data_IF_102873202552
#
_entry.id   IF_102873202552
#
_cell.length_a   1.000
_cell.length_b   1.000
_cell.length_c   1.000
_cell.angle_alpha   90.00
_cell.angle_beta   90.00
_cell.angle_gamma   90.00
#
_symmetry.space_group_name_H-M   'P 1'
#
loop_
_entity.id
_entity.type
_entity.pdbx_description
1 polymer ?
#
# COMPACT_ATOMS: atom_id res chain seq x y z
N UNK A 1 9.48 -39.06 -21.14
CA UNK A 1 8.22 -38.96 -20.30
C UNK A 1 7.94 -37.31 -19.85
N UNK A 2 7.01 -36.45 -20.27
CA UNK A 2 7.16 -34.93 -19.75
C UNK A 2 6.57 -35.03 -18.16
N UNK A 3 7.77 -34.50 -17.67
CA UNK A 3 6.80 -33.58 -16.27
C UNK A 3 6.07 -32.93 -16.25
N UNK A 4 4.89 -32.60 -15.96
CA UNK A 4 3.61 -31.44 -15.59
C UNK A 4 4.07 -30.70 -14.37
N UNK A 5 4.80 -29.58 -14.54
CA UNK A 5 4.83 -28.58 -13.38
C UNK A 5 3.60 -27.98 -13.41
N UNK A 6 2.47 -27.87 -12.29
CA UNK A 6 1.28 -27.43 -12.45
C UNK A 6 1.38 -26.49 -11.52
N UNK A 7 2.06 -24.98 -11.87
CA UNK A 7 2.07 -23.99 -11.43
C UNK A 7 0.23 -23.49 -10.56
N UNK A 8 -0.04 -23.91 -9.45
CA UNK A 8 -1.44 -23.66 -9.05
C UNK A 8 -1.67 -21.97 -9.09
N UNK A 9 -2.27 -21.37 -10.10
CA UNK A 9 -2.54 -19.99 -10.13
C UNK A 9 -3.89 -20.01 -9.25
N UNK A 10 -3.77 -19.52 -7.82
CA UNK A 10 -5.07 -19.42 -7.15
C UNK A 10 -5.81 -18.12 -7.74
N UNK A 11 -6.77 -18.57 -8.55
CA UNK A 11 -7.83 -17.57 -9.02
C UNK A 11 -8.42 -18.08 -7.86
N UNK A 12 -9.15 -16.57 -7.62
CA UNK A 12 -10.41 -16.61 -7.01
C UNK A 12 -11.43 -16.66 -8.15
N UNK A 13 -11.59 -17.56 -8.74
CA UNK A 13 -12.68 -17.91 -9.57
C UNK A 13 -13.55 -19.20 -8.62
N UNK A 14 -14.33 -19.30 -7.75
CA UNK A 14 -15.24 -19.82 -6.83
C UNK A 14 -15.61 -21.00 -8.24
N UNK A 15 -14.88 -22.33 -7.76
CA UNK A 15 -15.86 -23.43 -8.08
C UNK A 15 -17.53 -23.69 -7.57
N UNK A 16 -18.25 -23.66 -8.31
CA UNK A 16 -19.90 -23.33 -8.08
C UNK A 16 -20.07 -24.24 -6.75
N UNK A 17 -19.38 -24.95 -5.89
CA UNK A 17 -19.38 -25.87 -5.22
C UNK A 17 -18.81 -25.64 -3.93
N UNK A 18 -18.54 -24.32 -3.26
CA UNK A 18 -17.90 -24.34 -1.65
C UNK A 18 -17.89 -22.52 -2.09
N UNK A 19 -18.64 -21.89 -1.63
CA UNK A 19 -18.61 -20.57 -1.36
C UNK A 19 -18.01 -20.36 0.12
N UNK A 20 -16.47 -20.15 -0.09
CA UNK A 20 -16.25 -19.49 0.93
C UNK A 20 -17.14 -18.18 1.33
N UNK A 21 -17.52 -18.65 2.95
CA UNK A 21 -18.76 -17.53 3.35
C UNK A 21 -17.27 -16.29 4.07
N UNK A 22 -17.79 -15.21 4.29
CA UNK A 22 -17.02 -14.13 5.05
C UNK A 22 -17.32 -15.06 6.82
N UNK A 23 -17.13 -14.71 7.43
CA UNK A 23 -17.49 -15.30 8.95
C UNK A 23 -16.98 -14.84 10.15
N UNK A 24 -17.39 -14.01 11.03
CA UNK A 24 -17.62 -13.68 12.27
C UNK A 24 -17.31 -14.26 13.36
N UNK A 25 -16.13 -13.98 14.14
CA UNK A 25 -16.88 -14.99 15.26
C UNK A 25 -17.84 -13.66 16.28
N UNK A 26 -18.22 -14.22 18.06
CA UNK A 26 -18.89 -13.35 18.48
C UNK A 26 -18.08 -11.44 18.96
N UNK A 27 -17.23 -11.55 18.57
CA UNK A 27 -16.52 -10.63 19.33
C UNK A 27 -16.75 -9.66 17.91
N UNK A 28 -17.69 -9.82 16.82
CA UNK A 28 -17.44 -9.37 15.25
C UNK A 28 -16.16 -8.99 14.60
N UNK A 29 -14.80 -9.70 14.81
CA UNK A 29 -13.84 -10.20 13.77
C UNK A 29 -14.25 -11.30 12.77
N UNK A 30 -13.69 -10.62 11.62
CA UNK A 30 -13.38 -11.70 10.40
C UNK A 30 -12.64 -13.15 10.86
N UNK A 31 -12.95 -13.97 9.88
CA UNK A 31 -12.17 -14.99 10.35
C UNK A 31 -12.23 -16.23 9.43
N UNK A 32 -11.62 -17.12 8.63
CA UNK A 32 -11.92 -17.98 7.41
C UNK A 32 -13.38 -18.59 8.17
N UNK A 33 -14.15 -19.46 7.55
CA UNK A 33 -14.96 -20.40 8.04
C UNK A 33 -14.48 -21.56 8.52
N UNK A 34 -13.20 -21.79 7.64
CA UNK A 34 -12.56 -23.02 8.01
C UNK A 34 -11.64 -23.15 9.64
N UNK A 35 -11.40 -21.80 9.71
CA UNK A 35 -10.65 -21.61 10.84
C UNK A 35 -11.36 -21.70 11.85
N UNK A 36 -12.62 -20.83 12.01
CA UNK A 36 -13.53 -20.70 12.75
C UNK A 36 -14.32 -21.79 13.39
N UNK A 37 -14.29 -22.90 12.34
CA UNK A 37 -15.04 -24.06 12.45
C UNK A 37 -13.77 -24.99 13.38
N UNK A 38 -12.77 -24.89 12.97
CA UNK A 38 -11.76 -26.09 13.74
C UNK A 38 -11.58 -25.26 15.06
N UNK A 39 -11.84 -23.92 15.78
CA UNK A 39 -11.46 -23.63 16.67
C UNK A 39 -12.65 -23.18 17.44
N UNK A 40 -13.59 -22.37 16.90
CA UNK A 40 -14.57 -22.11 17.59
C UNK A 40 -16.21 -22.83 17.02
N UNK A 41 -16.69 -23.05 16.87
CA UNK A 41 -17.50 -24.11 15.61
C UNK A 41 -19.09 -23.42 16.04
N UNK A 42 -19.39 -23.04 17.47
CA UNK A 42 -20.40 -22.44 18.10
C UNK A 42 -20.45 -21.18 17.54
N UNK A 43 -19.20 -20.32 16.96
CA UNK A 43 -19.29 -18.89 16.62
C UNK A 43 -18.89 -18.49 15.56
N UNK A 44 -19.39 -19.44 14.28
CA UNK A 44 -19.27 -19.40 13.21
C UNK A 44 -20.87 -18.71 12.95
N UNK A 45 -21.02 -17.61 12.61
CA UNK A 45 -21.94 -16.56 11.81
C UNK A 45 -21.41 -15.81 10.46
N UNK A 46 -22.64 -16.32 9.56
CA UNK A 46 -22.33 -15.20 8.18
C UNK A 46 -22.04 -14.12 7.85
N UNK A 47 -22.64 -13.46 8.93
CA UNK A 47 -23.33 -12.24 8.45
C UNK A 47 -22.74 -11.17 9.62
N UNK A 48 -21.28 -10.38 9.61
CA UNK A 48 -20.74 -9.37 10.14
C UNK A 48 -20.88 -8.43 9.69
N UNK A 49 -20.51 -6.87 9.97
CA UNK A 49 -19.67 -6.12 9.39
C UNK A 49 -18.28 -5.92 9.35
N UNK A 50 -17.66 -5.91 8.51
CA UNK A 50 -16.23 -5.44 8.77
C UNK A 50 -15.61 -4.76 8.90
N UNK A 51 -15.37 -4.28 10.51
CA UNK A 51 -14.43 -3.35 11.43
C UNK A 51 -13.26 -3.15 10.87
N UNK A 52 -12.60 -2.83 9.73
CA UNK A 52 -11.56 -2.59 9.58
C UNK A 52 -10.95 -1.42 10.44
N UNK A 53 -9.77 -1.74 11.15
CA UNK A 53 -9.00 -0.46 11.65
C UNK A 53 -8.37 0.54 10.94
N UNK A 54 -8.20 1.48 10.68
CA UNK A 54 -7.35 2.28 9.50
C UNK A 54 -6.20 3.51 10.72
N UNK A 55 -5.61 3.10 9.94
CA UNK A 55 -4.33 4.36 11.26
C UNK A 55 -3.97 4.90 9.55
N UNK A 56 -3.62 6.66 9.95
CA UNK A 56 -3.44 7.27 9.12
C UNK A 56 -2.11 8.56 10.13
N UNK A 57 -1.71 8.65 11.15
CA UNK A 57 -0.52 9.17 11.63
C UNK A 57 -0.69 10.61 11.53
N UNK A 58 -2.30 11.35 11.30
CA UNK A 58 -2.08 12.54 10.56
C UNK A 58 -1.45 13.88 10.93
N UNK A 59 -0.67 13.38 12.00
CA UNK A 59 0.03 14.61 12.73
C UNK A 59 1.19 15.15 11.90
N UNK A 60 2.20 14.18 11.61
CA UNK A 60 3.43 14.46 10.64
C UNK A 60 3.57 14.84 9.63
N UNK A 61 1.92 14.69 9.07
CA UNK A 61 1.67 15.45 7.97
C UNK A 61 1.13 16.76 8.12
N UNK A 62 -0.03 17.07 8.85
CA UNK A 62 -0.09 18.38 9.33
C UNK A 62 1.00 19.50 9.80
N UNK A 63 1.83 18.56 10.47
CA UNK A 63 3.46 19.35 10.40
C UNK A 63 3.60 19.85 9.43
N UNK A 64 4.01 19.74 8.09
CA UNK A 64 4.35 20.37 7.09
C UNK A 64 3.27 21.34 6.31
N UNK A 65 2.07 21.34 6.57
CA UNK A 65 1.11 22.36 6.44
C UNK A 65 1.87 23.08 7.07
N UNK A 66 1.71 24.99 6.39
CA UNK A 66 1.83 25.92 7.30
C UNK A 66 0.74 26.34 8.16
N UNK A 67 0.89 27.02 9.21
CA UNK A 67 0.14 26.70 10.53
C UNK A 67 -1.35 27.94 9.86
N UNK A 68 -1.13 28.83 8.95
CA UNK A 68 -2.43 29.13 8.88
C UNK A 68 -3.14 28.87 7.78
N UNK A 69 -2.30 27.92 7.55
CA UNK A 69 -3.33 27.36 6.74
C UNK A 69 -3.85 25.46 7.04
N UNK A 70 -3.12 25.11 7.76
CA UNK A 70 -3.73 24.08 9.34
C UNK A 70 -4.66 24.53 9.96
N UNK A 71 -5.35 25.33 10.37
CA UNK A 71 -6.49 25.78 11.05
C UNK A 71 -7.67 25.21 10.29
N UNK A 72 -7.63 25.22 8.84
CA UNK A 72 -8.46 24.52 8.30
C UNK A 72 -8.70 23.36 8.18
N UNK A 73 -7.73 22.57 8.52
CA UNK A 73 -7.39 21.05 8.70
C UNK A 73 -7.94 20.44 10.16
N UNK A 74 -8.17 21.78 11.24
CA UNK A 74 -8.16 21.14 12.66
C UNK A 74 -9.56 20.42 12.83
N UNK A 75 -9.77 20.32 13.97
CA UNK A 75 -11.37 19.94 14.19
C UNK A 75 -12.46 20.95 14.31
N UNK A 76 -11.92 22.30 14.37
CA UNK A 76 -12.66 23.18 13.71
C UNK A 76 -13.07 23.30 12.71
N UNK A 77 -12.39 22.25 11.78
CA UNK A 77 -12.81 22.28 9.89
C UNK A 77 -13.99 21.77 9.53
N UNK A 78 -15.34 21.04 10.05
CA UNK A 78 -16.74 20.47 10.03
C UNK A 78 -17.39 22.10 10.31
N UNK A 79 -17.10 22.80 11.39
CA UNK A 79 -17.49 24.25 11.56
C UNK A 79 -17.50 25.22 10.09
N UNK A 80 -16.39 24.98 9.62
CA UNK A 80 -16.41 25.67 8.18
C UNK A 80 -17.30 25.47 7.14
N UNK A 81 -17.96 23.95 7.15
CA UNK A 81 -18.77 23.30 6.38
C UNK A 81 -17.41 22.29 5.49
N UNK A 82 -16.30 22.25 5.89
CA UNK A 82 -15.21 21.15 5.39
C UNK A 82 -15.76 19.91 5.61
N UNK A 83 -15.22 18.66 4.76
CA UNK A 83 -15.54 17.48 5.15
C UNK A 83 -14.95 17.34 5.89
N UNK A 84 -15.47 15.81 6.72
CA UNK A 84 -14.23 14.89 8.04
C UNK A 84 -13.09 14.45 7.65
N UNK A 85 -12.14 15.08 8.13
CA UNK A 85 -10.64 15.01 8.11
C UNK A 85 -10.03 14.08 8.01
N UNK A 86 -10.78 12.99 8.03
CA UNK A 86 -10.23 11.28 7.91
C UNK A 86 -10.89 10.83 6.76
N UNK A 87 -11.19 11.92 5.83
CA UNK A 87 -11.41 11.63 4.33
C UNK A 87 -10.40 12.72 3.49
N UNK A 88 -9.50 13.59 4.16
CA UNK A 88 -8.85 14.33 3.28
C UNK A 88 -7.54 12.91 2.39
N UNK A 89 -7.26 13.72 1.42
CA UNK A 89 -6.56 13.13 0.61
C UNK A 89 -5.07 13.40 0.15
N UNK A 90 -5.60 15.12 -0.15
CA UNK A 90 -4.03 15.33 -0.26
C UNK A 90 -4.82 17.20 -0.45
N UNK A 91 -3.44 17.13 0.62
CA UNK A 91 -3.03 19.23 0.35
C UNK A 91 -1.96 19.43 -0.61
N UNK A 92 -2.37 20.54 -1.32
CA UNK A 92 -1.76 21.24 -2.53
C UNK A 92 -1.25 22.86 -2.45
N UNK A 93 -0.63 22.86 -1.86
CA UNK A 93 0.48 24.38 -1.83
C UNK A 93 1.21 25.13 -2.95
N UNK A 94 0.88 25.57 -3.66
CA UNK A 94 1.95 26.15 -4.97
C UNK A 94 1.85 27.39 -5.19
N UNK A 95 3.18 27.89 -4.92
CA UNK A 95 3.94 29.38 -4.83
C UNK A 95 2.49 30.19 -5.93
N UNK A 96 1.87 31.36 -5.49
CA UNK A 96 0.98 32.49 -5.62
C UNK A 96 -0.18 31.39 -5.87
N UNK A 97 -0.80 30.70 -5.64
CA UNK A 97 -1.78 29.90 -5.55
C UNK A 97 -2.40 29.92 -4.59
N UNK A 98 -3.88 29.85 -4.62
CA UNK A 98 -4.66 29.52 -3.06
C UNK A 98 -4.16 28.26 -2.32
N UNK A 99 -3.92 28.36 -1.42
CA UNK A 99 -3.91 26.72 -1.02
C UNK A 99 -5.15 26.05 -1.37
N UNK A 100 -5.13 24.53 -1.03
CA UNK A 100 -6.15 23.86 -1.39
C UNK A 100 -5.93 22.51 -1.07
N UNK A 101 -7.03 21.70 -0.71
CA UNK A 101 -7.27 20.07 -0.23
C UNK A 101 -8.17 19.36 -0.88
N UNK A 102 -8.15 18.19 -1.26
CA UNK A 102 -8.71 17.22 -1.67
C UNK A 102 -9.46 16.32 -0.70
N UNK A 103 -10.76 16.23 -0.63
CA UNK A 103 -11.80 14.80 0.19
C UNK A 103 -12.09 14.35 -0.29
N UNK A 104 -12.25 12.64 0.03
CA UNK A 104 -13.40 11.80 -0.93
C UNK A 104 -13.00 11.76 -2.29
N UNK A 105 -14.55 12.09 -3.12
CA UNK A 105 -14.61 12.22 -4.34
C UNK A 105 -14.04 13.11 -4.96
N UNK A 106 -12.66 13.36 -4.66
CA UNK A 106 -12.47 14.86 -5.29
C UNK A 106 -12.83 16.27 -4.80
N UNK A 107 -13.51 16.14 -3.50
CA UNK A 107 -14.26 17.30 -3.50
C UNK A 107 -12.66 18.60 -2.79
N UNK A 108 -12.69 19.66 -3.95
CA UNK A 108 -12.13 19.95 -3.58
C UNK A 108 -12.40 21.24 -2.47
N UNK A 109 -11.97 21.71 -1.59
CA UNK A 109 -12.03 22.58 -0.60
C UNK A 109 -10.51 23.84 -0.34
N UNK A 110 -10.76 24.83 -0.56
CA UNK A 110 -9.58 26.02 -0.09
C UNK A 110 -9.03 26.17 1.19
N UNK A 111 -8.03 26.36 2.08
CA UNK A 111 -7.46 26.70 2.66
C UNK A 111 -7.24 28.17 3.10
N UNK A 112 -8.28 29.03 3.15
CA UNK A 112 -8.14 30.60 2.97
C UNK A 112 -8.83 30.99 2.74
N UNK A 113 -10.31 31.47 3.43
CA UNK A 113 -11.26 32.31 3.23
C UNK A 113 -11.19 33.13 2.00
N UNK A 114 -10.17 33.98 1.99
CA UNK A 114 -10.01 35.34 0.54
C UNK A 114 -9.37 34.28 -0.28
N UNK A 115 -9.81 35.24 -1.58
CA UNK A 115 -9.13 34.71 -2.98
C UNK A 115 -7.97 35.40 -3.42
N UNK A 116 -7.33 35.99 -2.65
CA UNK A 116 -5.98 37.19 -2.33
C UNK A 116 -4.91 36.41 -1.55
N UNK A 117 -5.17 35.78 -0.46
CA UNK A 117 -4.43 34.85 0.00
C UNK A 117 -4.02 33.54 -0.62
N UNK A 118 -2.65 33.57 -1.24
CA UNK A 118 -1.89 32.27 -2.00
C UNK A 118 -0.79 31.97 -0.29
N UNK A 119 0.11 30.76 -1.34
CA UNK A 119 0.88 30.46 -0.63
C UNK A 119 2.00 30.95 -1.02
N UNK A 120 2.91 31.61 -0.46
CA UNK A 120 4.27 32.51 -0.37
C UNK A 120 5.58 31.50 0.03
N UNK A 121 6.86 31.79 -0.56
CA UNK A 121 7.76 31.24 -0.34
C UNK A 121 7.89 30.60 1.69
N UNK A 122 7.52 31.90 2.11
CA UNK A 122 8.07 31.43 3.40
C UNK A 122 6.78 30.60 3.96
N UNK A 123 5.57 30.34 3.57
CA UNK A 123 4.90 28.84 3.66
C UNK A 123 5.53 27.33 3.69
N UNK A 124 6.34 27.51 2.08
CA UNK A 124 7.02 26.72 1.79
C UNK A 124 8.55 26.34 2.94
N UNK A 125 9.01 27.59 2.89
CA UNK A 125 10.27 27.19 3.58
C UNK A 125 10.35 25.85 4.93
N UNK A 126 9.72 26.19 5.73
CA UNK A 126 9.62 25.73 7.30
C UNK A 126 9.41 23.81 6.52
N UNK A 127 8.16 23.61 5.62
CA UNK A 127 8.49 22.02 5.23
C UNK A 127 9.09 21.94 4.82
N UNK A 128 9.99 23.02 3.58
CA UNK A 128 11.42 22.30 2.93
C UNK A 128 12.36 21.95 3.61
N UNK A 129 12.92 22.85 5.16
CA UNK A 129 13.46 22.46 5.81
C UNK A 129 13.33 20.70 6.41
N UNK A 130 12.04 20.93 6.97
CA UNK A 130 11.96 19.45 7.50
C UNK A 130 12.36 18.30 6.25
N UNK A 131 12.29 18.56 5.17
CA UNK A 131 12.71 17.93 4.29
C UNK A 131 14.04 17.76 3.50
N UNK A 132 14.58 18.71 3.89
CA UNK A 132 16.03 18.80 3.55
C UNK A 132 16.45 17.41 3.14
N UNK A 133 17.47 17.60 1.95
CA UNK A 133 17.86 15.85 1.62
C UNK A 133 17.63 14.61 1.34
N UNK A 134 15.55 15.30 1.20
CA UNK A 134 14.75 13.74 1.49
C UNK A 134 14.46 13.43 0.06
N UNK A 135 14.39 14.73 -0.68
CA UNK A 135 13.91 14.33 -2.26
C UNK A 135 14.18 13.48 -3.24
N UNK A 136 13.98 12.48 -3.48
CA UNK A 136 14.90 11.47 -4.59
C UNK A 136 14.80 12.21 -5.78
N UNK A 137 15.31 11.55 -6.93
CA UNK A 137 15.55 11.84 -8.91
C UNK A 137 13.98 11.61 -8.89
N UNK A 138 13.04 11.39 -8.43
CA UNK A 138 11.86 11.61 -8.49
C UNK A 138 10.40 12.47 -8.25
N UNK A 139 11.05 13.51 -7.55
CA UNK A 139 10.86 14.40 -6.45
C UNK A 139 9.74 14.10 -5.36
N UNK A 140 10.05 12.99 -5.01
CA UNK A 140 9.28 12.90 -3.91
C UNK A 140 10.53 12.55 -2.56
N UNK A 141 9.54 13.52 -1.87
CA UNK A 141 10.21 13.03 0.09
C UNK A 141 9.56 12.26 1.30
N UNK A 142 9.93 11.39 1.60
CA UNK A 142 9.32 10.13 2.22
C UNK A 142 9.79 10.69 4.07
N UNK A 143 8.79 10.58 4.62
CA UNK A 143 9.09 10.58 6.08
C UNK A 143 9.17 8.96 6.57
N UNK A 144 10.26 8.75 7.67
CA UNK A 144 10.64 7.47 8.28
C UNK A 144 9.25 7.09 9.10
N UNK A 145 9.06 5.94 8.73
CA UNK A 145 7.31 5.43 9.41
C UNK A 145 6.22 5.66 8.71
N UNK A 146 5.96 6.38 8.17
CA UNK A 146 5.00 7.03 7.08
C UNK A 146 4.76 6.24 5.89
N UNK A 147 3.34 6.34 5.91
CA UNK A 147 2.67 5.95 4.42
C UNK A 147 2.53 7.43 3.82
N UNK A 148 2.42 8.72 4.11
CA UNK A 148 2.31 10.06 3.85
C UNK A 148 3.37 9.96 2.64
N UNK A 149 3.15 10.72 1.27
CA UNK A 149 3.69 10.83 -0.03
C UNK A 149 3.46 12.37 0.05
N UNK A 150 5.03 13.14 -0.05
CA UNK A 150 5.25 14.19 -0.27
C UNK A 150 6.30 14.38 -1.58
N UNK A 151 5.10 15.59 -2.32
CA UNK A 151 5.76 15.47 -4.59
C UNK A 151 6.19 16.95 -4.21
N UNK A 152 7.08 17.26 -5.06
CA UNK A 152 7.59 18.75 -5.15
C UNK A 152 7.62 18.62 -6.54
N UNK A 153 7.00 19.68 -6.83
CA UNK A 153 7.48 20.54 -8.42
C UNK A 153 8.69 21.63 -8.24
N UNK A 154 9.32 21.39 -9.41
CA UNK A 154 10.96 22.33 -9.10
C UNK A 154 10.47 23.22 -10.96
N UNK A 155 11.48 24.16 -10.38
CA UNK A 155 11.42 24.54 -11.18
C UNK A 155 13.19 24.28 -12.18
N UNK A 156 13.28 24.71 -13.76
CA UNK A 156 14.32 24.49 -13.80
C UNK A 156 15.71 24.77 -13.55
N UNK A 157 15.68 26.15 -12.41
CA UNK A 157 16.94 26.21 -11.36
C UNK A 157 16.62 25.47 -10.03
N UNK A 158 16.04 24.30 -10.28
CA UNK A 158 15.92 23.16 -8.97
C UNK A 158 15.18 23.92 -8.28
N UNK A 159 14.34 25.27 -7.90
CA UNK A 159 13.64 25.57 -6.40
C UNK A 159 12.74 24.86 -6.73
N UNK A 160 12.01 24.59 -5.76
CA UNK A 160 10.93 24.18 -5.57
C UNK A 160 9.79 25.16 -5.35
N UNK A 161 8.51 25.23 -6.12
CA UNK A 161 7.61 25.99 -6.13
C UNK A 161 6.36 25.59 -5.87
N UNK A 162 6.32 24.12 -5.33
CA UNK A 162 5.00 23.62 -5.14
C UNK A 162 5.14 22.11 -4.45
N UNK A 163 4.16 22.08 -3.77
CA UNK A 163 4.18 20.43 -2.78
C UNK A 163 2.64 19.98 -2.88
N UNK A 164 2.43 18.77 -3.16
CA UNK A 164 1.41 17.89 -3.05
C UNK A 164 1.78 16.74 -1.51
N UNK A 165 0.91 16.88 -0.34
CA UNK A 165 1.08 16.05 -0.16
C UNK A 165 0.27 14.97 0.45
N UNK A 166 0.33 13.53 -0.01
CA UNK A 166 -1.25 12.60 -0.10
C UNK A 166 -0.64 12.14 1.43
N UNK A 167 -1.98 12.13 1.77
CA UNK A 167 -2.52 11.26 3.08
C UNK A 167 -2.22 9.38 2.58
N UNK A 168 -1.14 8.58 3.40
CA UNK A 168 -0.91 7.41 3.08
C UNK A 168 -1.68 6.67 4.49
N UNK A 169 -2.70 5.59 4.15
CA UNK A 169 -3.24 5.37 5.13
C UNK A 169 -3.11 3.61 5.12
N UNK A 170 -2.96 3.07 6.54
CA UNK A 170 -2.88 1.73 6.61
C UNK A 170 -4.06 0.75 7.15
N UNK A 171 -4.77 0.57 6.61
CA UNK A 171 -6.19 -0.48 6.83
C UNK A 171 -6.02 -2.12 7.28
N UNK A 172 -6.22 -2.27 8.14
CA UNK A 172 -5.76 -3.52 8.94
C UNK A 172 -7.30 -4.56 9.30
N UNK A 173 -7.00 -5.41 9.11
CA UNK A 173 -8.13 -6.52 9.40
C UNK A 173 -8.76 -7.14 8.15
N UNK A 174 -8.46 -6.51 7.09
CA UNK A 174 -8.84 -7.34 5.49
C UNK A 174 -8.02 -9.18 5.26
N UNK A 175 -7.09 -9.03 5.74
CA UNK A 175 -6.22 -10.21 5.35
C UNK A 175 -6.85 -11.49 6.65
N UNK A 176 -8.12 -10.81 7.29
CA UNK A 176 -8.38 -12.26 8.46
C UNK A 176 -9.24 -13.36 7.71
N UNK A 177 -9.28 -13.40 6.07
CA UNK A 177 -10.38 -14.39 5.32
C UNK A 177 -8.95 -15.07 4.35
N UNK A 178 -7.84 -15.19 4.33
CA UNK A 178 -6.65 -15.23 4.17
C UNK A 178 -5.57 -15.76 4.68
N UNK A 179 -6.04 -15.96 6.52
CA UNK A 179 -5.26 -16.29 7.26
C UNK A 179 -5.00 -17.83 6.93
N UNK A 180 -6.07 -18.90 7.01
CA UNK A 180 -5.60 -19.89 6.35
C UNK A 180 -4.11 -20.29 5.29
N UNK A 181 -4.66 -19.62 3.70
CA UNK A 181 -3.90 -19.44 3.02
C UNK A 181 -2.24 -18.91 2.88
N UNK A 182 -2.40 -17.81 4.03
CA UNK A 182 -1.14 -17.48 4.36
C UNK A 182 -0.20 -18.09 5.55
N UNK A 183 -0.79 -18.47 6.41
CA UNK A 183 -0.25 -19.09 7.45
C UNK A 183 -0.34 -20.69 7.60
N UNK A 184 -0.93 -21.50 7.06
CA UNK A 184 -1.20 -22.88 6.61
C UNK A 184 -0.27 -23.25 5.25
N UNK A 185 -0.62 -22.53 4.39
CA UNK A 185 -0.04 -23.20 2.91
C UNK A 185 1.43 -22.31 2.65
N UNK A 186 2.43 -23.11 1.87
CA UNK A 186 3.43 -22.70 1.48
C UNK A 186 3.56 -21.97 0.21
N UNK A 187 2.57 -22.01 -0.86
CA UNK A 187 1.90 -21.81 -1.84
C UNK A 187 2.23 -20.40 -1.71
N UNK A 188 2.25 -19.78 -3.92
CA UNK A 188 2.47 -18.61 -3.74
C UNK A 188 1.42 -18.21 -4.28
N UNK A 189 0.67 -16.95 -4.04
CA UNK A 189 -0.38 -15.82 -3.70
C UNK A 189 -0.12 -15.02 -4.72
N UNK A 190 -1.02 -14.52 -5.78
CA UNK A 190 -1.13 -13.17 -6.67
C UNK A 190 -2.58 -12.68 -6.26
N UNK A 191 -2.71 -11.84 -5.90
CA UNK A 191 -3.79 -10.64 -5.46
C UNK A 191 -4.20 -10.03 -7.18
N UNK A 192 -5.39 -10.24 -7.71
CA UNK A 192 -5.72 -9.81 -8.99
C UNK A 192 -6.88 -8.50 -8.86
N UNK A 193 -7.00 -7.85 -9.27
CA UNK A 193 -8.01 -6.63 -9.39
C UNK A 193 -7.33 -5.46 -10.17
N UNK A 194 -8.90 -4.56 -10.09
CA UNK A 194 -8.34 -3.37 -11.49
C UNK A 194 -7.38 -2.42 -10.49
N UNK A 195 -6.96 -1.30 -11.14
CA UNK A 195 -6.32 0.00 -10.17
C UNK A 195 -7.42 0.16 -9.40
N UNK A 196 -7.12 0.93 -7.95
CA UNK A 196 -7.58 1.42 -6.91
C UNK A 196 -8.18 0.14 -5.83
N UNK A 197 -8.25 -1.08 -6.57
CA UNK A 197 -9.45 -2.35 -6.17
C UNK A 197 -8.67 -2.36 -4.48
N UNK A 198 -7.46 -1.81 -3.84
CA UNK A 198 -7.46 -2.13 -2.39
C UNK A 198 -6.52 -3.29 -2.77
N UNK A 199 -5.78 -3.88 -3.57
CA UNK A 199 -4.45 -4.69 -4.19
C UNK A 199 -3.46 -4.54 -2.84
N UNK A 200 -3.04 -3.25 -2.95
CA UNK A 200 -1.74 -3.05 -2.21
C UNK A 200 -1.75 -3.07 -0.71
N UNK A 201 -3.32 -2.82 -0.23
CA UNK A 201 -3.82 -2.64 1.19
C UNK A 201 -3.69 -4.18 1.66
N UNK A 202 -4.14 -5.46 0.91
CA UNK A 202 -4.06 -6.54 1.36
C UNK A 202 -2.60 -7.61 0.96
N UNK A 203 -1.90 -6.57 0.07
CA UNK A 203 -0.47 -6.91 0.37
C UNK A 203 0.61 -6.79 1.39
N UNK A 204 0.15 -5.34 1.56
CA UNK A 204 1.09 -4.90 2.81
C UNK A 204 0.14 -5.26 4.24
N UNK A 205 -0.65 -6.10 4.70
CA UNK A 205 -1.47 -6.72 5.71
C UNK A 205 -0.11 -8.05 5.40
N UNK A 206 -0.56 -8.41 4.57
CA UNK A 206 -0.11 -10.03 4.46
C UNK A 206 0.98 -10.05 4.76
N UNK A 207 1.93 -9.17 4.18
CA UNK A 207 3.67 -9.26 4.74
C UNK A 207 3.70 -8.95 5.76
N UNK A 208 2.86 -8.01 6.74
CA UNK A 208 3.14 -8.14 8.33
C UNK A 208 2.49 -9.42 8.75
N UNK A 209 1.70 -10.06 8.65
CA UNK A 209 0.99 -11.31 8.91
C UNK A 209 1.81 -12.16 8.90
N UNK A 210 2.42 -12.85 7.66
CA UNK A 210 3.99 -13.27 7.84
C UNK A 210 4.80 -12.81 8.48
N UNK A 211 4.97 -12.09 8.24
CA UNK A 211 6.33 -11.57 9.33
C UNK A 211 6.48 -11.73 10.59
N UNK A 212 5.18 -11.40 11.18
CA UNK A 212 4.88 -11.49 12.51
C UNK A 212 4.91 -13.03 12.75
N UNK A 213 4.16 -14.22 11.88
CA UNK A 213 4.19 -14.88 12.33
C UNK A 213 5.72 -15.75 11.97
N UNK A 214 6.89 -14.33 12.06
CA UNK A 214 8.62 -15.48 11.75
C UNK A 214 8.73 -15.67 10.52
N UNK A 215 8.45 -15.68 9.78
CA UNK A 215 8.98 -15.56 8.52
C UNK A 215 10.32 -14.90 8.09
N UNK A 216 10.93 -14.71 7.29
CA UNK A 216 11.81 -14.18 7.01
C UNK A 216 11.01 -13.90 5.53
N UNK A 217 10.60 -12.46 5.72
CA UNK A 217 9.72 -11.72 5.10
C UNK A 217 10.17 -10.41 3.87
N UNK A 218 10.46 -10.51 2.72
CA UNK A 218 11.79 -9.81 1.76
C UNK A 218 10.41 -8.95 1.26
N UNK A 219 9.89 -7.47 1.13
CA UNK A 219 9.32 -6.55 0.19
C UNK A 219 10.14 -6.09 -0.82
N UNK A 220 9.85 -6.28 -1.75
CA UNK A 220 10.82 -5.85 -3.70
C UNK A 220 10.13 -4.64 -3.58
N UNK A 221 9.60 -3.67 -2.99
CA UNK A 221 9.31 -2.11 -3.52
C UNK A 221 9.26 -1.51 -4.36
N UNK A 222 8.53 -1.19 -5.27
CA UNK A 222 8.97 -0.09 -6.66
C UNK A 222 8.30 0.90 -6.87
N UNK A 223 6.83 0.73 -6.05
CA UNK A 223 6.22 2.46 -6.26
C UNK A 223 6.44 3.05 -4.64
N UNK A 224 7.27 2.60 -3.74
CA UNK A 224 7.50 2.60 -1.79
C UNK A 224 5.52 2.49 -1.35
N UNK A 225 4.62 1.92 -2.04
CA UNK A 225 3.42 2.06 -2.03
C UNK A 225 2.61 0.88 -0.71
N UNK A 226 3.87 -0.32 -0.43
CA UNK A 226 3.50 -0.76 0.45
C UNK A 226 4.28 -0.60 1.57
N UNK A 227 5.41 -0.14 1.92
CA UNK A 227 6.54 0.02 2.93
C UNK A 227 6.54 1.54 3.59
N UNK A 228 5.78 2.15 2.42
CA UNK A 228 6.25 3.90 2.59
C UNK A 228 7.35 4.46 1.88
N UNK A 229 7.51 5.69 1.82
CA UNK A 229 8.67 6.52 0.89
C UNK A 229 9.89 6.73 1.68
N UNK A 230 9.61 6.68 3.43
CA UNK A 230 11.48 6.84 4.26
C UNK A 230 11.96 5.28 4.17
N UNK A 231 13.34 6.19 4.66
CA UNK A 231 14.33 5.11 4.80
C UNK A 231 13.51 3.55 5.87
N UNK A 232 13.10 4.29 7.20
CA UNK A 232 12.31 3.13 7.66
C UNK A 232 10.47 2.70 7.27
N UNK A 233 10.64 1.43 7.19
CA UNK A 233 9.29 1.22 6.88
C UNK A 233 8.27 1.18 7.52
N UNK A 234 7.01 1.53 7.17
CA UNK A 234 5.72 1.92 8.17
C UNK A 234 5.47 0.72 8.89
N UNK A 235 5.23 1.02 10.38
CA UNK A 235 4.98 -0.27 10.65
C UNK A 235 3.58 -1.51 10.67
N UNK A 236 3.01 -0.95 9.66
CA UNK A 236 1.99 -1.55 9.08
C UNK A 236 2.49 -3.16 8.15
N UNK A 237 3.97 -2.96 7.88
CA UNK A 237 4.42 -4.37 7.16
C UNK A 237 5.08 -4.96 8.48
N UNK A 238 4.62 -4.87 9.97
CA UNK A 238 4.94 -5.67 10.98
C UNK A 238 6.77 -5.84 10.71
N UNK A 239 7.13 -7.23 10.76
CA UNK A 239 8.48 -7.56 11.07
C UNK A 239 9.24 -7.04 9.22
N UNK A 240 8.43 -7.42 8.40
CA UNK A 240 9.22 -7.46 6.71
C UNK A 240 10.37 -6.37 6.39
N UNK A 241 11.11 -6.89 6.09
CA UNK A 241 12.20 -5.73 5.20
C UNK A 241 11.82 -5.55 4.07
N UNK A 242 12.38 -4.53 3.48
CA UNK A 242 11.99 -3.84 2.39
C UNK A 242 13.81 -3.57 1.71
N UNK A 243 13.42 -4.06 0.25
CA UNK A 243 14.62 -3.52 -0.69
C UNK A 243 13.67 -2.63 -1.76
N UNK A 244 14.24 -1.32 -2.03
CA UNK A 244 13.98 -0.57 -2.51
C UNK A 244 13.99 -1.12 -4.06
N UNK A 245 13.24 -0.94 -4.87
CA UNK A 245 13.40 -0.52 -6.33
C UNK A 245 14.05 0.84 -6.86
N UNK A 246 15.34 0.95 -7.50
CA UNK A 246 15.70 2.41 -7.90
C UNK A 246 14.25 3.01 -9.36
N UNK A 247 13.88 1.51 -10.26
CA UNK A 247 12.82 2.44 -11.19
C UNK A 247 12.49 0.80 -11.87
N UNK A 248 11.16 0.75 -12.37
CA UNK A 248 10.75 0.04 -12.66
C UNK A 248 11.45 -1.36 -13.05
N UNK A 249 12.26 -0.92 -14.56
CA UNK A 249 12.92 -1.92 -15.02
C UNK A 249 13.83 -2.57 -14.26
N UNK A 250 14.69 -2.06 -13.33
CA UNK A 250 15.27 -2.96 -12.40
C UNK A 250 14.78 -4.15 -11.39
N UNK A 251 13.14 -4.16 -11.10
CA UNK A 251 12.63 -5.05 -10.51
C UNK A 251 12.99 -6.95 -10.40
N UNK A 252 13.14 -6.89 -11.45
CA UNK A 252 13.36 -8.41 -12.09
C UNK A 252 14.63 -8.53 -11.18
N UNK A 253 15.95 -7.50 -11.75
CA UNK A 253 17.78 -7.72 -11.42
C UNK A 253 17.11 -7.42 -9.31
N UNK A 254 15.93 -6.93 -8.60
CA UNK A 254 15.91 -6.90 -7.26
C UNK A 254 15.48 -8.26 -6.89
N UNK A 255 14.43 -8.66 -7.30
CA UNK A 255 13.40 -9.79 -7.10
C UNK A 255 14.86 -10.84 -7.12
N UNK A 256 15.67 -10.93 -7.52
CA UNK A 256 16.87 -12.05 -8.44
C UNK A 256 17.87 -11.99 -6.70
N UNK A 257 18.36 -10.66 -6.93
CA UNK A 257 19.07 -10.13 -6.10
C UNK A 257 18.91 -10.25 -4.14
N UNK A 258 17.08 -10.26 -4.18
CA UNK A 258 16.53 -10.56 -3.01
C UNK A 258 16.75 -12.03 -2.37
N UNK A 259 16.83 -12.58 -3.35
CA UNK A 259 16.84 -14.53 -2.81
C UNK A 259 18.61 -14.72 -2.85
N UNK A 260 19.75 -14.03 -3.60
CA UNK A 260 20.63 -14.13 -3.53
C UNK A 260 21.70 -14.16 -2.13
N UNK A 261 20.78 -13.04 -1.54
CA UNK A 261 21.91 -12.02 -0.74
C UNK A 261 21.12 -12.44 0.50
N UNK A 262 19.34 -12.64 0.59
CA UNK A 262 18.61 -12.49 2.47
C UNK A 262 17.88 -13.74 2.42
N UNK A 263 17.95 -14.37 1.39
CA UNK A 263 17.73 -16.01 2.22
C UNK A 263 15.89 -15.76 2.58
N UNK A 264 15.16 -15.11 1.64
CA UNK A 264 13.80 -15.18 1.89
C UNK A 264 13.04 -16.20 2.34
N UNK A 265 12.05 -16.88 3.70
CA UNK A 265 10.70 -17.38 3.05
C UNK A 265 10.05 -16.89 1.93
N UNK A 266 9.94 -15.31 2.08
CA UNK A 266 9.08 -15.25 1.30
C UNK A 266 8.99 -13.95 0.63
N UNK A 267 9.28 -13.69 -0.14
CA UNK A 267 9.18 -12.37 -1.46
C UNK A 267 8.04 -11.85 -1.51
N UNK A 268 7.69 -10.49 -0.90
CA UNK A 268 6.57 -9.60 -1.53
C UNK A 268 6.62 -8.28 -2.47
N UNK A 269 5.75 -8.80 -3.55
CA UNK A 269 6.04 -7.82 -4.53
C UNK A 269 4.45 -7.04 -5.10
N UNK A 270 4.60 -5.47 -4.86
CA UNK A 270 3.62 -5.46 -5.38
C UNK A 270 2.74 -5.48 -6.39
N UNK A 271 3.45 -5.06 -7.86
CA UNK A 271 2.93 -5.40 -8.85
C UNK A 271 3.74 -6.08 -10.21
N UNK A 272 3.55 -7.30 -10.20
CA UNK A 272 4.16 -8.10 -11.55
C UNK A 272 3.28 -7.83 -12.60
N UNK A 273 3.48 -7.40 -13.86
CA UNK A 273 3.06 -6.89 -15.08
C UNK A 273 4.17 -7.41 -16.42
N UNK A 274 4.95 -7.09 -16.18
CA UNK A 274 6.29 -7.48 -17.32
C UNK A 274 6.54 -8.80 -17.17
N UNK A 275 6.71 -9.57 -18.74
CA UNK A 275 7.84 -10.64 -19.05
C UNK A 275 9.07 -10.87 -17.98
N UNK A 276 9.85 -9.74 -17.91
CA UNK A 276 10.84 -9.76 -17.50
C UNK A 276 10.95 -9.98 -15.57
N UNK A 277 10.07 -9.66 -15.15
CA UNK A 277 9.15 -10.12 -13.80
C UNK A 277 8.75 -11.45 -13.45
N UNK A 278 8.17 -11.65 -14.56
CA UNK A 278 7.42 -13.34 -14.15
C UNK A 278 8.54 -14.34 -14.66
N UNK A 279 9.43 -14.16 -15.24
CA UNK A 279 10.94 -14.94 -15.64
C UNK A 279 11.66 -14.58 -14.24
N UNK A 280 11.76 -13.51 -13.91
CA UNK A 280 12.87 -13.14 -12.17
C UNK A 280 11.51 -14.13 -10.91
N UNK A 281 10.46 -14.38 -10.92
CA UNK A 281 9.57 -14.76 -10.13
C UNK A 281 9.80 -16.24 -10.25
N UNK A 282 9.54 -16.87 -11.64
CA UNK A 282 10.01 -18.32 -12.29
C UNK A 282 11.58 -18.56 -11.36
N UNK A 283 12.09 -18.18 -11.57
CA UNK A 283 13.28 -18.44 -10.86
C UNK A 283 13.90 -18.14 -9.25
N UNK A 284 13.15 -17.18 -8.71
CA UNK A 284 13.03 -17.29 -7.44
C UNK A 284 11.62 -18.33 -6.78
N UNK A 285 11.27 -19.16 -7.15
CA UNK A 285 10.26 -20.01 -7.10
C UNK A 285 11.10 -21.73 -7.44
N UNK A 286 11.66 -21.31 -8.42
CA UNK A 286 12.78 -22.71 -8.38
C UNK A 286 13.65 -22.90 -7.06
N UNK A 287 14.04 -21.53 -6.67
CA UNK A 287 15.28 -21.45 -5.36
C UNK A 287 14.28 -21.88 -3.90
N UNK A 288 12.94 -22.21 -4.18
CA UNK A 288 11.57 -22.78 -3.06
C UNK A 288 11.02 -21.65 -2.28
N UNK A 289 11.25 -20.29 -2.58
CA UNK A 289 10.98 -19.47 -2.05
C UNK A 289 9.20 -18.74 -2.46
N UNK A 290 8.30 -18.64 -1.25
CA UNK A 290 7.55 -18.30 -1.84
C UNK A 290 6.60 -16.75 -2.28
N UNK A 291 6.17 -16.63 -3.19
CA UNK A 291 6.02 -15.09 -3.91
C UNK A 291 4.65 -14.86 -3.22
N UNK A 292 4.30 -13.81 -2.57
CA UNK A 292 3.02 -12.95 -2.58
C UNK A 292 3.40 -11.43 -3.68
N UNK A 293 2.54 -11.45 -4.34
CA UNK A 293 2.24 -10.11 -5.04
C UNK A 293 1.06 -9.56 -5.16
N UNK A 294 0.98 -8.49 -6.29
CA UNK A 294 -0.05 -8.33 -7.27
C UNK A 294 0.02 -8.15 -8.45
N UNK A 295 -0.97 -8.24 -9.32
CA UNK A 295 -0.94 -7.73 -10.73
C UNK A 295 -2.30 -6.92 -11.53
N UNK A 296 -2.44 -6.30 -12.16
CA UNK A 296 -3.20 -5.54 -12.98
C UNK A 296 -4.68 -6.79 -14.09
N UNK A 297 -5.82 -6.80 -13.54
CA UNK A 297 -6.68 -7.57 -14.40
C UNK A 297 -7.68 -8.56 -13.68
N UNK A 298 -8.27 -9.42 -14.55
CA UNK A 298 -8.85 -10.86 -13.45
C UNK A 298 -8.32 -11.82 -14.03
N UNK A 299 -8.30 -13.25 -13.72
CA UNK A 299 -7.93 -14.54 -14.08
C UNK A 299 -7.89 -14.55 -15.62
N UNK A 300 -8.63 -14.27 -16.04
CA UNK A 300 -9.20 -14.74 -17.35
C UNK A 300 -8.60 -14.05 -18.47
N UNK A 301 -7.74 -12.64 -18.15
CA UNK A 301 -6.77 -11.68 -18.52
C UNK A 301 -5.68 -12.46 -18.70
N UNK A 302 -5.44 -12.41 -17.12
CA UNK A 302 -3.64 -13.01 -16.85
C UNK A 302 -3.66 -14.42 -17.75
N UNK A 303 -4.72 -15.52 -17.47
CA UNK A 303 -4.38 -16.86 -18.26
C UNK A 303 -4.20 -16.93 -19.71
N UNK A 304 -5.08 -15.21 -20.44
CA UNK A 304 -4.79 -15.11 -21.89
C UNK A 304 -3.46 -14.38 -22.07
N UNK A 305 -2.76 -13.35 -21.14
CA UNK A 305 -1.73 -12.98 -21.04
C UNK A 305 -0.88 -13.81 -21.27
N UNK A 306 -0.23 -14.35 -22.97
CA UNK A 306 1.17 -15.59 -22.80
C UNK A 306 2.31 -14.29 -22.44
N UNK A 307 2.81 -13.28 -22.29
CA UNK A 307 3.80 -13.35 -21.83
C UNK A 307 3.71 -13.18 -19.85
N UNK A 308 2.45 -13.30 -19.46
CA UNK A 308 2.25 -13.61 -17.81
C UNK A 308 2.35 -14.83 -17.40
N UNK A 309 2.39 -15.71 -18.23
CA UNK A 309 2.36 -16.86 -17.77
C UNK A 309 3.53 -17.37 -17.47
N UNK A 310 3.58 -17.56 -16.09
CA UNK A 310 4.50 -17.98 -15.09
C UNK A 310 4.37 -18.95 -14.40
#
# INVERSE_FOLDING_TARGET
MPCRVLTRAVSVCVPRARLRRICFNPAGEMRSWELLQATQPEAARADGVVSGKVEENMKELLELVPERFREFLGPGNLLRGHPPVCTLQDVVLDLGARPRAFFGKQQLVYLAERHDVVVEQADLDPALAKLDGKFGADNRAGMDGSLHRISAMRAKSGQIYGLTLRVGRAVYGNTKMLTDILLAGTESVLVLGSPGCGKTTIVREAARVLSEARLNVVVVDTSNEICGDGLVPHRSVGLARRMMVPSLPHQAGVLIEAVQNHTPDVIVVDEIGRQAEVEAVRTVKQRGVRVLGSAHGDLRSLVKNGMLKG
#
